data_IF_679514748285
#
_entry.id   IF_679514748285
#
_cell.length_a   1.000
_cell.length_b   1.000
_cell.length_c   1.000
_cell.angle_alpha   90.00
_cell.angle_beta   90.00
_cell.angle_gamma   90.00
#
_symmetry.space_group_name_H-M   'P 1'
#
loop_
_entity.id
_entity.type
_entity.pdbx_description
1 polymer ?
#
# COMPACT_ATOMS: atom_id res chain seq x y z
N UNK A 1 18.68 -4.73 14.15
CA UNK A 1 18.05 -5.34 13.15
C UNK A 1 17.43 -6.58 12.89
N UNK A 2 16.59 -6.94 13.17
CA UNK A 2 15.26 -8.18 13.42
C UNK A 2 15.23 -9.26 12.22
N UNK A 3 15.49 -10.15 12.07
CA UNK A 3 14.73 -11.24 10.83
C UNK A 3 13.42 -11.84 11.16
N UNK A 4 12.67 -11.51 10.24
CA UNK A 4 11.26 -12.29 10.13
C UNK A 4 11.07 -13.61 9.23
N UNK A 5 10.60 -14.54 9.47
CA UNK A 5 10.62 -15.67 8.81
C UNK A 5 9.53 -15.51 8.27
N UNK A 6 8.95 -15.99 6.78
CA UNK A 6 7.88 -15.74 6.65
C UNK A 6 7.51 -17.18 5.15
N UNK A 7 6.40 -18.23 5.62
CA UNK A 7 6.50 -19.22 5.02
C UNK A 7 5.45 -18.55 3.81
N UNK A 8 5.57 -18.79 2.53
CA UNK A 8 5.40 -18.56 1.52
C UNK A 8 4.89 -19.43 0.47
N UNK A 9 3.56 -19.85 -0.15
CA UNK A 9 3.33 -20.68 -1.17
C UNK A 9 4.24 -20.81 -2.36
N UNK A 10 5.00 -21.58 -2.92
CA UNK A 10 5.67 -21.42 -3.93
C UNK A 10 4.97 -20.79 -5.05
N UNK A 11 3.57 -20.84 -5.49
CA UNK A 11 3.26 -19.51 -6.29
C UNK A 11 3.52 -18.33 -6.16
N UNK A 12 2.93 -18.17 -4.69
CA UNK A 12 3.32 -16.33 -4.60
C UNK A 12 4.73 -16.16 -4.50
N UNK A 13 5.85 -17.22 -3.78
CA UNK A 13 6.96 -16.80 -4.31
C UNK A 13 7.77 -16.61 -5.41
N UNK A 14 7.05 -17.45 -6.42
CA UNK A 14 7.67 -17.13 -7.52
C UNK A 14 6.89 -15.88 -8.79
N UNK A 15 5.57 -15.45 -8.13
CA UNK A 15 5.11 -13.92 -7.67
C UNK A 15 6.27 -12.96 -7.74
N UNK A 16 6.17 -13.08 -6.75
CA UNK A 16 7.31 -11.74 -5.80
C UNK A 16 8.75 -12.19 -6.68
N UNK A 17 8.84 -13.44 -7.04
CA UNK A 17 10.06 -12.85 -7.71
C UNK A 17 10.54 -12.61 -8.99
N UNK A 18 9.11 -12.95 -9.77
CA UNK A 18 8.96 -11.88 -10.98
C UNK A 18 8.50 -10.57 -10.96
N UNK A 19 7.80 -10.00 -9.96
CA UNK A 19 7.43 -8.71 -9.55
C UNK A 19 8.95 -8.26 -9.67
N UNK A 20 10.12 -8.57 -8.86
CA UNK A 20 11.33 -8.01 -8.13
C UNK A 20 12.40 -8.34 -9.20
N UNK A 21 12.29 -9.18 -10.14
CA UNK A 21 13.11 -9.18 -11.49
C UNK A 21 12.65 -7.57 -12.62
N UNK A 22 11.16 -7.55 -12.51
CA UNK A 22 10.73 -6.78 -13.45
C UNK A 22 11.40 -5.35 -12.80
N UNK A 23 11.70 -5.26 -11.02
CA UNK A 23 12.11 -3.60 -11.22
C UNK A 23 13.51 -4.23 -10.48
N UNK A 24 14.46 -5.16 -11.56
CA UNK A 24 15.88 -5.25 -10.90
C UNK A 24 16.38 -5.26 -9.55
N UNK A 25 15.15 -5.83 -8.51
CA UNK A 25 15.84 -5.86 -7.40
C UNK A 25 15.46 -6.84 -6.47
N UNK A 26 16.02 -7.45 -5.63
CA UNK A 26 16.16 -9.06 -5.03
C UNK A 26 14.53 -8.35 -4.23
N UNK A 27 14.33 -10.27 -4.02
CA UNK A 27 12.38 -10.35 -3.95
C UNK A 27 12.52 -10.01 -2.13
N UNK A 28 13.53 -10.23 -1.71
CA UNK A 28 13.76 -9.34 0.04
C UNK A 28 13.71 -8.10 0.14
N UNK A 29 14.56 -7.40 -0.75
CA UNK A 29 14.37 -5.96 -1.03
C UNK A 29 13.18 -5.32 -1.19
N UNK A 30 12.40 -5.74 -2.24
CA UNK A 30 10.96 -5.84 -2.72
C UNK A 30 9.84 -5.69 -1.34
N UNK A 31 9.99 -7.16 -0.73
CA UNK A 31 9.06 -7.25 0.42
C UNK A 31 9.30 -6.41 1.41
N UNK A 32 11.05 -6.04 1.89
CA UNK A 32 11.00 -4.66 2.92
C UNK A 32 10.22 -3.46 2.53
N UNK A 33 10.59 -2.46 1.29
CA UNK A 33 10.13 -1.83 0.75
C UNK A 33 8.59 -1.94 1.24
N UNK A 34 7.75 -2.40 0.20
CA UNK A 34 6.45 -2.93 0.66
C UNK A 34 5.96 -2.82 2.24
N UNK A 35 6.84 -3.44 3.16
CA UNK A 35 6.25 -3.42 4.68
C UNK A 35 6.52 -1.39 4.97
N UNK A 36 7.69 -1.12 4.63
CA UNK A 36 7.67 0.06 4.95
C UNK A 36 7.44 1.09 4.34
N UNK A 37 6.64 0.89 3.35
CA UNK A 37 5.36 1.92 2.53
C UNK A 37 4.10 1.20 3.23
N UNK A 38 3.86 0.01 3.71
CA UNK A 38 2.68 -0.27 4.59
C UNK A 38 2.64 0.43 6.04
N UNK A 39 3.44 0.22 6.75
CA UNK A 39 4.06 0.94 7.68
C UNK A 39 4.07 2.30 7.64
N UNK A 40 4.36 3.63 6.91
CA UNK A 40 4.64 4.78 6.55
C UNK A 40 3.43 5.06 5.88
N UNK A 41 2.39 4.37 5.01
CA UNK A 41 1.08 4.86 4.76
C UNK A 41 0.58 5.76 5.64
N UNK A 42 0.05 6.87 5.81
CA UNK A 42 -0.15 7.22 6.62
C UNK A 42 -2.10 7.06 6.85
N UNK A 43 -2.56 6.36 7.84
CA UNK A 43 -3.67 6.65 8.08
C UNK A 43 -4.55 8.08 7.55
N UNK A 44 -3.95 9.06 7.93
CA UNK A 44 -4.29 10.62 7.74
C UNK A 44 -4.41 10.71 6.27
N UNK A 45 -3.61 10.10 5.42
CA UNK A 45 -3.61 10.71 3.97
C UNK A 45 -4.70 9.84 3.25
N UNK A 46 -5.52 8.92 3.97
CA UNK A 46 -6.64 8.51 3.48
C UNK A 46 -7.32 9.03 4.16
N UNK A 47 -7.91 9.26 5.46
CA UNK A 47 -8.63 9.90 6.24
C UNK A 47 -8.85 11.53 5.76
N UNK A 48 -7.50 12.23 5.55
CA UNK A 48 -8.12 13.43 4.67
C UNK A 48 -8.42 13.05 3.10
N UNK A 49 -8.18 12.12 2.38
CA UNK A 49 -8.91 11.92 1.21
C UNK A 49 -10.63 11.76 1.07
N UNK A 50 -10.65 11.04 2.39
CA UNK A 50 -11.85 10.65 2.88
C UNK A 50 -12.83 11.73 3.25
N UNK A 51 -11.85 12.96 4.37
CA UNK A 51 -12.69 13.82 4.65
C UNK A 51 -13.16 14.55 3.65
N UNK A 52 -12.63 15.25 2.33
CA UNK A 52 -12.38 15.68 1.18
C UNK A 52 -13.28 15.22 0.64
N UNK A 53 -13.44 14.37 0.14
CA UNK A 53 -14.32 14.00 -0.56
C UNK A 53 -15.71 14.11 -0.35
N UNK A 54 -16.17 13.56 1.41
CA UNK A 54 -16.92 13.59 1.74
C UNK A 54 -17.57 14.96 2.17
N UNK A 55 -16.98 15.97 2.12
CA UNK A 55 -17.19 17.69 2.27
C UNK A 55 -17.10 18.38 1.17
N UNK A 56 -16.47 17.82 0.05
CA UNK A 56 -17.19 18.15 -1.65
C UNK A 56 -18.61 17.87 -1.81
N UNK A 57 -18.60 16.60 -1.23
CA UNK A 57 -19.93 16.20 -1.78
C UNK A 57 -21.18 17.10 -1.06
N UNK A 58 -21.26 16.61 0.42
CA UNK A 58 -21.85 17.64 1.29
C UNK A 58 -22.10 19.23 0.63
N UNK A 59 -21.24 20.02 0.15
CA UNK A 59 -21.40 21.28 -0.16
C UNK A 59 -22.28 21.30 -1.82
N UNK A 60 -22.10 20.18 -2.49
CA UNK A 60 -22.84 19.70 -3.61
C UNK A 60 -24.36 19.69 -3.44
N UNK A 61 -24.48 18.82 -2.60
CA UNK A 61 -25.68 18.65 -1.90
C UNK A 61 -26.45 19.62 -1.71
N UNK A 62 -26.52 20.79 -0.49
CA UNK A 62 -26.28 21.57 -0.07
C UNK A 62 -27.42 23.09 -1.34
N UNK A 63 -26.08 23.07 -2.24
CA UNK A 63 -26.59 23.76 -3.30
C UNK A 63 -27.80 23.12 -4.59
N UNK A 64 -28.32 22.17 -4.15
CA UNK A 64 -29.87 21.68 -4.95
C UNK A 64 -30.67 22.01 -4.60
N UNK A 65 -30.74 22.25 -2.85
CA UNK A 65 -31.69 22.48 -2.27
C UNK A 65 -32.24 24.08 -2.20
#
# INVERSE_FOLDING_TARGET
>A
MTTITIALPDDRLLKLKEMASRFGVMPEELVRVSIEELLTRPEEAFERAVDYVLNKNAELYQRLA
#
